data_IF_070108548892
#
_entry.id   IF_070108548892
#
_cell.length_a   1.000
_cell.length_b   1.000
_cell.length_c   1.000
_cell.angle_alpha   90.00
_cell.angle_beta   90.00
_cell.angle_gamma   90.00
#
_symmetry.space_group_name_H-M   'P 1'
#
loop_
_entity.id
_entity.type
_entity.pdbx_description
1 polymer ?
#
# COMPACT_ATOMS: atom_id res chain seq x y z
N UNK A 1 24.88 -7.03 39.45
CA UNK A 1 23.80 -8.37 38.15
C UNK A 1 24.47 -8.08 37.09
N UNK A 2 24.59 -9.26 36.39
CA UNK A 2 25.05 -9.45 34.52
C UNK A 2 23.76 -9.07 33.82
N UNK A 3 23.93 -8.02 32.82
CA UNK A 3 23.24 -7.76 32.21
C UNK A 3 23.95 -7.79 30.59
N UNK A 4 22.92 -7.95 29.30
CA UNK A 4 23.54 -7.83 27.79
C UNK A 4 22.87 -6.77 27.52
N UNK A 5 23.73 -5.98 26.71
CA UNK A 5 22.94 -5.18 26.09
C UNK A 5 22.65 -5.57 24.00
N UNK A 6 21.64 -5.34 23.90
CA UNK A 6 21.16 -6.11 22.58
C UNK A 6 20.34 -4.34 21.84
N UNK A 7 20.99 -4.79 20.55
CA UNK A 7 19.73 -4.05 19.48
C UNK A 7 19.39 -4.72 18.32
N UNK A 8 17.70 -4.13 18.56
CA UNK A 8 16.96 -5.05 17.74
C UNK A 8 16.43 -3.83 16.65
N UNK A 9 16.72 -4.59 15.41
CA UNK A 9 16.30 -3.83 14.18
C UNK A 9 15.14 -4.79 13.42
N UNK A 10 14.50 -4.30 12.97
CA UNK A 10 13.02 -4.20 12.25
C UNK A 10 13.57 -3.59 10.97
N UNK A 11 13.09 -4.60 9.53
CA UNK A 11 13.68 -4.02 8.60
C UNK A 11 12.58 -4.38 7.65
N UNK A 12 11.97 -3.62 7.08
CA UNK A 12 10.76 -4.01 6.20
C UNK A 12 11.80 -3.59 4.22
N UNK A 13 12.08 -4.86 4.40
CA UNK A 13 12.31 -5.29 2.43
C UNK A 13 11.09 -5.23 1.38
N UNK A 14 9.81 -5.12 2.09
CA UNK A 14 8.72 -5.26 0.77
C UNK A 14 8.53 -3.89 -0.03
N UNK A 15 9.03 -4.14 -0.97
CA UNK A 15 9.13 -2.70 -2.34
C UNK A 15 8.12 -1.76 -2.22
N UNK A 16 6.72 -2.34 -2.10
CA UNK A 16 5.34 -1.57 -1.78
C UNK A 16 4.51 -1.64 -1.05
N UNK A 17 5.07 -2.09 0.05
CA UNK A 17 4.11 -2.50 0.88
C UNK A 17 4.53 -2.10 2.49
N UNK A 18 3.41 -1.64 2.93
CA UNK A 18 4.04 -0.82 4.60
C UNK A 18 3.85 -1.43 5.64
N UNK A 19 4.14 -0.66 6.76
CA UNK A 19 3.48 -0.96 7.67
C UNK A 19 2.83 -0.13 8.59
N UNK A 20 1.46 0.07 7.80
CA UNK A 20 0.57 1.63 9.04
C UNK A 20 0.29 1.66 9.94
N UNK A 21 -0.05 2.90 10.47
CA UNK A 21 -0.46 2.90 11.79
C UNK A 21 -2.05 1.66 11.92
N UNK A 22 -1.85 1.30 13.03
CA UNK A 22 -0.94 1.62 14.75
C UNK A 22 0.11 1.29 14.83
N UNK A 23 0.85 0.62 13.86
CA UNK A 23 2.37 0.33 12.99
C UNK A 23 2.40 -1.44 13.73
N UNK A 24 3.86 -1.40 13.98
CA UNK A 24 3.86 -2.51 14.32
C UNK A 24 4.16 -3.45 15.82
N UNK A 25 3.63 -4.64 16.05
CA UNK A 25 4.18 -5.22 17.70
C UNK A 25 4.80 -6.62 17.58
N UNK A 26 5.98 -6.27 18.07
CA UNK A 26 7.14 -7.24 17.70
C UNK A 26 6.75 -8.49 19.62
N UNK A 27 6.24 -9.81 19.31
CA UNK A 27 6.49 -10.66 20.32
C UNK A 27 7.23 -11.30 20.54
N UNK A 28 7.74 -12.04 21.50
CA UNK A 28 8.78 -13.33 21.39
C UNK A 28 8.17 -14.17 22.60
N UNK A 29 8.89 -15.50 23.12
CA UNK A 29 8.97 -16.00 23.95
C UNK A 29 10.27 -16.33 24.51
N UNK A 30 10.53 -15.84 25.44
CA UNK A 30 11.81 -16.25 26.01
C UNK A 30 12.14 -17.95 26.50
N UNK A 31 13.49 -18.47 26.15
CA UNK A 31 13.99 -19.81 26.43
C UNK A 31 14.24 -20.03 27.67
N UNK A 32 14.42 -19.07 28.80
CA UNK A 32 14.66 -19.83 30.02
C UNK A 32 13.73 -18.46 31.19
N UNK A 33 14.47 -17.87 31.86
CA UNK A 33 13.97 -16.76 32.62
C UNK A 33 14.15 -15.63 32.55
N UNK A 34 14.62 -15.39 31.60
CA UNK A 34 15.35 -13.76 30.67
C UNK A 34 14.50 -13.31 31.59
N UNK A 35 14.72 -11.22 31.49
CA UNK A 35 13.88 -10.22 31.91
C UNK A 35 14.42 -9.27 31.13
N UNK A 36 13.67 -8.24 31.07
CA UNK A 36 14.12 -6.94 30.35
C UNK A 36 14.26 -5.86 31.68
N UNK A 37 15.15 -5.49 31.63
CA UNK A 37 16.20 -4.39 32.57
C UNK A 37 15.75 -2.98 32.18
N UNK A 38 15.45 -2.59 31.23
CA UNK A 38 15.35 -1.20 30.68
C UNK A 38 15.23 -1.31 28.74
N UNK A 39 14.81 -0.45 28.06
CA UNK A 39 14.54 -0.52 27.09
C UNK A 39 14.45 0.66 26.34
N UNK A 40 15.26 1.32 25.21
CA UNK A 40 15.26 2.60 24.44
C UNK A 40 15.04 2.46 23.03
N UNK A 41 14.02 3.42 22.37
CA UNK A 41 13.37 3.28 20.93
C UNK A 41 12.11 2.67 20.88
N UNK A 42 11.61 1.38 22.10
CA UNK A 42 10.48 1.10 22.19
C UNK A 42 10.16 0.78 23.15
N UNK A 43 8.83 0.01 24.01
CA UNK A 43 8.33 -0.27 25.08
C UNK A 43 7.70 -1.32 25.03
N UNK A 44 7.88 -1.97 26.32
CA UNK A 44 6.98 -3.37 26.39
C UNK A 44 5.15 -2.88 26.99
N UNK A 45 4.31 -3.40 26.16
CA UNK A 45 3.17 -3.43 26.58
C UNK A 45 2.79 -3.40 28.30
N UNK A 46 3.28 -4.57 28.80
CA UNK A 46 2.84 -5.31 29.91
C UNK A 46 4.58 -5.42 30.61
N UNK A 47 4.24 -5.45 31.92
CA UNK A 47 5.62 -5.36 32.84
C UNK A 47 5.50 -6.81 33.37
N UNK A 48 4.16 -7.43 33.53
CA UNK A 48 3.90 -8.18 34.53
C UNK A 48 4.56 -8.70 35.52
N UNK A 49 4.69 -9.79 36.21
CA UNK A 49 5.27 -10.21 37.60
C UNK A 49 6.35 -10.38 37.83
N UNK A 50 7.10 -9.11 38.53
CA UNK A 50 8.08 -8.79 38.56
C UNK A 50 8.80 -8.90 40.29
N UNK A 51 7.79 -9.98 40.90
CA UNK A 51 7.77 -9.93 42.61
C UNK A 51 9.11 -10.80 42.57
N UNK A 52 9.72 -11.31 42.33
CA UNK A 52 11.16 -12.37 42.56
C UNK A 52 12.09 -10.65 42.55
N UNK A 53 12.22 -9.92 41.62
CA UNK A 53 12.88 -8.82 41.96
C UNK A 53 12.58 -7.44 42.68
N UNK A 54 13.12 -7.99 44.26
CA UNK A 54 12.57 -6.62 45.28
C UNK A 54 13.49 -5.09 45.51
N UNK A 55 14.30 -5.62 44.79
CA UNK A 55 15.34 -4.19 45.00
C UNK A 55 14.95 -3.08 43.93
N UNK A 56 14.59 -3.49 42.63
CA UNK A 56 14.62 -2.41 41.39
C UNK A 56 13.64 -2.96 40.68
N UNK A 57 13.06 -2.31 40.15
CA UNK A 57 11.62 -1.97 39.30
C UNK A 57 12.60 -2.45 37.79
N UNK A 58 11.89 -3.48 37.13
CA UNK A 58 12.66 -3.86 35.77
C UNK A 58 11.27 -3.26 34.79
N UNK A 59 11.72 -3.36 33.72
CA UNK A 59 10.83 -3.11 32.62
C UNK A 59 9.90 -3.80 32.33
N UNK A 60 10.23 -5.45 32.42
CA UNK A 60 9.72 -6.28 31.72
C UNK A 60 9.65 -7.60 32.28
N UNK A 61 8.85 -8.50 33.06
CA UNK A 61 9.07 -9.25 33.90
C UNK A 61 8.36 -11.30 32.85
N UNK A 62 7.41 -10.28 31.93
CA UNK A 62 6.96 -11.54 30.72
C UNK A 62 8.11 -12.81 30.61
N UNK A 63 7.55 -14.07 30.88
CA UNK A 63 8.45 -14.54 29.96
C UNK A 63 7.90 -14.49 28.07
N UNK A 64 6.81 -14.34 27.63
CA UNK A 64 5.73 -13.64 26.36
C UNK A 64 6.04 -12.32 26.43
N UNK A 65 7.43 -11.25 26.05
CA UNK A 65 6.90 -9.97 25.94
C UNK A 65 6.06 -9.17 25.00
N UNK A 66 5.32 -8.02 24.96
CA UNK A 66 5.14 -7.73 23.49
C UNK A 66 5.66 -6.58 23.30
N UNK A 67 6.13 -6.32 22.28
CA UNK A 67 6.91 -4.53 22.35
C UNK A 67 6.45 -4.00 21.32
N UNK A 68 6.10 -3.05 21.33
CA UNK A 68 6.26 -1.69 20.40
C UNK A 68 6.71 -0.22 20.28
N UNK A 69 7.31 0.35 19.20
CA UNK A 69 7.61 1.11 18.96
C UNK A 69 7.41 2.46 19.86
N UNK A 70 8.52 3.15 19.75
CA UNK A 70 7.73 4.43 21.03
C UNK A 70 7.34 5.48 19.72
N UNK A 71 6.36 6.75 19.98
CA UNK A 71 5.61 8.00 19.25
C UNK A 71 7.18 9.03 18.79
N UNK A 72 6.90 9.70 18.13
CA UNK A 72 7.94 10.36 17.11
C UNK A 72 7.98 11.74 18.33
N UNK A 73 7.18 11.64 19.14
CA UNK A 73 7.08 12.89 20.01
C UNK A 73 7.84 12.05 21.47
N UNK A 74 8.53 10.96 21.76
CA UNK A 74 8.94 10.55 22.72
C UNK A 74 10.43 11.66 23.10
N UNK A 75 10.56 11.20 24.70
CA UNK A 75 11.49 12.38 24.87
C UNK A 75 13.23 11.90 24.53
N UNK A 76 14.13 12.83 24.56
CA UNK A 76 15.12 12.50 23.54
C UNK A 76 16.04 11.59 24.37
N UNK A 77 15.98 11.05 26.00
CA UNK A 77 16.81 10.14 26.51
C UNK A 77 16.12 8.66 26.11
N UNK A 78 14.50 8.36 25.99
CA UNK A 78 14.48 7.71 25.70
C UNK A 78 14.44 6.73 23.97
N UNK A 79 15.15 7.68 22.92
CA UNK A 79 15.42 7.58 21.91
C UNK A 79 16.73 6.96 21.60
N UNK A 80 16.57 6.22 20.55
CA UNK A 80 17.43 5.03 19.88
C UNK A 80 17.74 5.90 18.44
N UNK A 81 19.05 5.10 18.10
CA UNK A 81 19.23 5.43 16.37
C UNK A 81 17.67 4.73 15.77
N UNK A 82 17.41 5.23 14.77
CA UNK A 82 16.61 4.53 14.11
C UNK A 82 14.74 4.61 14.44
N UNK A 83 14.90 4.83 15.81
CA UNK A 83 13.55 5.02 16.48
C UNK A 83 13.33 6.66 15.85
N UNK A 84 11.84 6.69 16.23
CA UNK A 84 10.89 6.40 16.59
C UNK A 84 9.43 6.96 16.26
N UNK A 85 8.94 5.81 15.32
CA UNK A 85 8.18 6.15 14.41
C UNK A 85 6.67 5.37 14.35
N UNK A 86 6.63 5.06 15.61
CA UNK A 86 4.66 5.15 16.22
C UNK A 86 4.88 3.43 15.64
N UNK A 87 5.91 2.54 14.91
CA UNK A 87 5.92 1.55 14.39
C UNK A 87 5.59 1.40 13.23
N UNK A 88 5.74 2.66 12.70
CA UNK A 88 5.41 2.54 11.26
C UNK A 88 6.78 2.54 10.40
N UNK A 89 6.20 1.07 9.29
CA UNK A 89 7.60 0.69 8.55
C UNK A 89 7.01 1.32 7.13
N UNK A 90 8.07 2.62 6.25
CA UNK A 90 7.53 2.44 5.32
C UNK A 90 7.98 1.06 4.21
N UNK A 91 7.35 1.23 2.94
CA UNK A 91 7.89 0.59 1.71
C UNK A 91 8.92 1.02 1.09
N UNK A 92 9.99 -0.31 0.71
CA UNK A 92 11.56 0.20 0.87
C UNK A 92 11.56 1.32 -0.58
N UNK A 93 10.84 0.92 -1.87
CA UNK A 93 11.24 1.51 -3.00
C UNK A 93 10.33 3.04 -2.47
N UNK A 94 9.72 3.52 -1.93
CA UNK A 94 9.09 4.67 -1.58
C UNK A 94 10.19 5.50 -0.23
N UNK A 95 10.20 5.00 0.39
CA UNK A 95 11.40 5.94 1.61
C UNK A 95 12.17 4.68 2.25
N UNK A 96 13.34 4.01 1.60
CA UNK A 96 14.19 3.30 2.13
C UNK A 96 15.34 3.25 3.17
N UNK A 97 14.90 4.92 3.46
CA UNK A 97 15.37 5.17 5.02
C UNK A 97 14.42 5.37 6.06
N UNK A 98 13.10 5.03 5.72
CA UNK A 98 12.27 5.12 6.53
C UNK A 98 11.49 3.03 6.55
N UNK A 99 12.36 2.30 6.10
CA UNK A 99 11.76 1.02 5.90
C UNK A 99 12.64 -0.20 7.10
N UNK A 100 13.20 0.68 8.16
CA UNK A 100 13.47 0.07 8.72
C UNK A 100 13.09 0.96 10.40
N UNK A 101 13.05 0.32 11.74
CA UNK A 101 13.42 0.85 12.98
C UNK A 101 14.09 -0.06 13.73
N UNK A 102 14.79 0.43 14.81
CA UNK A 102 15.55 -0.23 16.03
C UNK A 102 15.36 -0.02 17.16
N UNK A 103 15.20 -0.83 18.23
CA UNK A 103 15.31 0.04 19.74
C UNK A 103 16.65 -1.10 20.13
N UNK A 104 16.86 -0.80 22.03
CA UNK A 104 18.01 -1.20 22.59
C UNK A 104 17.47 -1.58 23.70
N UNK A 105 17.65 -2.91 24.12
CA UNK A 105 17.12 -3.74 25.32
C UNK A 105 18.39 -4.09 26.22
N UNK A 106 18.07 -3.71 27.36
CA UNK A 106 18.83 -4.82 28.19
C UNK A 106 18.51 -5.92 28.51
N UNK A 107 19.22 -6.71 28.55
CA UNK A 107 18.80 -8.22 28.83
C UNK A 107 18.89 -9.06 30.22
N UNK A 108 18.82 -8.95 30.79
CA UNK A 108 19.48 -9.79 32.27
C UNK A 108 18.48 -11.36 32.45
N UNK A 109 18.66 -11.72 33.92
CA UNK A 109 18.67 -12.93 34.70
C UNK A 109 19.51 -14.00 33.70
N UNK A 110 20.23 -13.60 32.91
CA UNK A 110 20.67 -14.72 32.00
C UNK A 110 21.60 -16.32 32.60
N UNK A 111 21.67 -16.33 33.77
CA UNK A 111 22.66 -17.24 34.28
C UNK A 111 23.60 -17.20 34.82
N UNK A 112 24.88 -18.22 35.34
CA UNK A 112 26.23 -17.86 35.46
C UNK A 112 26.58 -18.34 34.01
N UNK A 113 25.84 -19.29 33.34
CA UNK A 113 26.30 -19.88 31.93
C UNK A 113 27.13 -18.21 31.45
N UNK A 114 27.99 -18.55 30.26
CA UNK A 114 28.45 -17.48 29.23
C UNK A 114 27.02 -17.80 27.98
N UNK A 115 26.86 -18.49 27.71
CA UNK A 115 25.59 -19.30 26.42
C UNK A 115 24.59 -18.20 26.29
N UNK A 116 24.13 -17.98 25.58
CA UNK A 116 22.84 -17.05 25.24
C UNK A 116 22.30 -17.77 24.16
N UNK A 117 20.93 -18.39 24.84
CA UNK A 117 20.06 -18.49 23.49
C UNK A 117 18.85 -17.45 22.43
N UNK A 118 18.77 -17.92 21.62
CA UNK A 118 17.77 -17.01 20.79
C UNK A 118 16.21 -17.24 21.25
N UNK A 119 15.36 -16.29 21.42
CA UNK A 119 14.26 -16.33 21.76
C UNK A 119 13.52 -17.26 20.97
N UNK A 120 12.44 -17.72 21.66
CA UNK A 120 11.49 -18.32 20.50
C UNK A 120 10.22 -17.95 20.49
N UNK A 121 9.39 -18.16 19.37
CA UNK A 121 8.15 -18.04 19.24
C UNK A 121 8.06 -16.57 18.82
N UNK A 122 8.85 -16.25 17.39
CA UNK A 122 8.81 -14.84 17.20
C UNK A 122 7.29 -14.39 16.31
N UNK A 123 6.53 -13.44 17.21
CA UNK A 123 5.31 -13.19 15.82
C UNK A 123 5.47 -11.80 15.77
N UNK A 124 5.31 -11.34 15.06
CA UNK A 124 4.90 -9.60 14.42
C UNK A 124 3.57 -9.61 14.04
N UNK A 125 3.07 -8.34 14.70
CA UNK A 125 1.67 -8.01 14.49
C UNK A 125 1.76 -6.96 13.84
N UNK A 126 1.31 -6.17 12.40
CA UNK A 126 1.01 -5.38 12.03
C UNK A 126 -0.92 -5.05 11.81
N UNK A 127 -1.06 -3.67 11.59
CA UNK A 127 -2.53 -3.12 11.07
C UNK A 127 -3.34 -4.33 9.87
N UNK A 128 -2.34 -4.82 9.00
CA UNK A 128 -2.81 -5.79 8.61
C UNK A 128 -2.67 -7.61 9.08
N UNK A 129 -3.57 -8.19 8.89
CA UNK A 129 -3.26 -9.60 9.80
C UNK A 129 -2.24 -10.39 8.35
N UNK A 130 -1.89 -11.23 8.58
CA UNK A 130 -1.01 -13.00 7.56
C UNK A 130 0.56 -12.09 7.44
N UNK A 131 1.22 -11.52 8.83
CA UNK A 131 2.64 -11.95 8.99
C UNK A 131 2.61 -13.39 9.59
N UNK A 132 4.12 -13.93 8.84
CA UNK A 132 4.55 -15.50 9.58
C UNK A 132 6.01 -14.94 9.89
N UNK A 133 6.34 -15.70 10.77
CA UNK A 133 7.85 -15.18 11.12
C UNK A 133 8.45 -16.47 10.91
N UNK A 134 9.85 -16.86 10.91
CA UNK A 134 10.59 -17.71 10.81
C UNK A 134 11.20 -18.06 12.29
N UNK A 135 11.72 -19.15 12.77
CA UNK A 135 12.72 -19.81 13.95
C UNK A 135 13.98 -17.90 13.63
N UNK A 136 14.63 -17.83 14.92
CA UNK A 136 16.06 -16.98 15.03
C UNK A 136 16.58 -18.14 14.51
N UNK A 137 17.59 -17.85 13.91
CA UNK A 137 19.12 -18.43 12.83
C UNK A 137 20.07 -17.73 13.50
N UNK A 138 21.09 -18.40 14.06
CA UNK A 138 22.82 -17.50 13.73
C UNK A 138 23.13 -17.26 12.83
N UNK A 139 23.13 -16.14 12.97
CA UNK A 139 24.20 -14.97 11.85
C UNK A 139 25.17 -14.73 12.25
N UNK A 140 26.48 -14.44 11.23
CA UNK A 140 27.92 -14.02 11.10
C UNK A 140 27.34 -13.03 12.96
N UNK A 141 28.21 -12.24 13.62
CA UNK A 141 28.14 -11.36 14.54
C UNK A 141 28.31 -9.60 13.77
N UNK A 142 27.44 -9.23 13.98
CA UNK A 142 26.81 -7.80 13.16
C UNK A 142 28.23 -6.68 13.41
N UNK A 143 29.11 -6.23 12.72
CA UNK A 143 30.06 -5.42 12.87
C UNK A 143 29.11 -3.76 13.09
N UNK A 144 29.28 -3.10 13.69
CA UNK A 144 28.68 -1.43 13.11
C UNK A 144 30.05 -0.62 13.55
N UNK A 145 30.56 0.54 12.37
CA UNK A 145 31.29 1.42 12.38
C UNK A 145 30.86 2.19 13.73
N UNK A 146 31.79 2.88 14.49
CA UNK A 146 31.73 3.81 15.36
C UNK A 146 33.24 5.10 15.43
N UNK A 147 32.57 5.86 16.09
CA UNK A 147 33.42 6.95 15.83
C UNK A 147 33.68 7.46 14.16
N UNK A 148 32.84 7.67 13.57
CA UNK A 148 32.75 8.24 12.17
C UNK A 148 33.45 6.95 11.03
N UNK A 149 33.09 6.23 11.55
CA UNK A 149 34.07 4.69 10.69
C UNK A 149 35.54 4.63 11.78
N UNK A 150 35.70 4.92 12.42
CA UNK A 150 37.56 4.71 12.08
C UNK A 150 37.88 3.46 13.07
N UNK A 151 36.43 3.31 13.96
CA UNK A 151 36.78 2.29 14.66
C UNK A 151 35.31 1.10 14.55
N UNK A 152 35.22 -0.14 14.19
CA UNK A 152 34.54 -1.38 14.43
C UNK A 152 34.27 -1.66 15.80
N UNK A 153 33.12 -1.93 16.54
CA UNK A 153 32.84 -2.91 17.00
C UNK A 153 31.74 -4.14 16.72
N UNK A 154 32.48 -4.89 17.12
CA UNK A 154 31.47 -6.16 16.63
C UNK A 154 30.63 -6.47 17.69
N UNK A 155 29.57 -7.37 17.62
CA UNK A 155 28.20 -7.61 18.47
C UNK A 155 28.92 -8.98 18.98
N UNK A 156 28.40 -9.59 20.52
CA UNK A 156 28.74 -11.03 20.95
C UNK A 156 28.24 -11.92 19.80
N UNK A 157 26.99 -11.73 19.65
CA UNK A 157 25.77 -12.70 18.46
C UNK A 157 25.01 -12.24 18.01
N UNK A 158 24.91 -12.47 17.00
CA UNK A 158 23.20 -11.99 15.86
C UNK A 158 22.56 -12.89 15.51
N UNK A 159 21.06 -12.62 15.98
CA UNK A 159 20.35 -13.64 15.42
C UNK A 159 19.38 -13.08 13.96
N UNK A 160 18.99 -13.51 12.81
CA UNK A 160 17.89 -13.22 11.78
C UNK A 160 16.74 -14.23 12.13
N UNK A 161 15.55 -13.36 11.75
CA UNK A 161 14.62 -14.20 11.24
C UNK A 161 13.73 -13.44 10.36
N UNK A 162 13.33 -13.83 9.53
CA UNK A 162 12.50 -13.38 7.93
C UNK A 162 10.88 -13.64 8.58
N UNK A 163 10.19 -12.68 8.06
CA UNK A 163 9.02 -12.07 8.31
C UNK A 163 8.45 -12.29 7.13
N UNK A 164 7.04 -13.14 6.46
CA UNK A 164 6.33 -12.90 5.34
C UNK A 164 5.27 -12.85 5.30
N UNK A 165 4.79 -12.07 4.58
CA UNK A 165 3.04 -11.69 4.14
C UNK A 165 2.10 -12.96 3.66
N UNK A 166 1.21 -13.02 3.62
CA UNK A 166 0.71 -13.86 3.08
C UNK A 166 -0.68 -13.14 2.73
N UNK A 167 -1.44 -12.67 1.56
CA UNK A 167 -2.96 -12.46 1.38
C UNK A 167 -3.66 -12.88 1.85
N UNK A 168 -3.28 -14.30 0.97
CA UNK A 168 -4.38 -15.27 1.28
C UNK A 168 -4.92 -15.48 2.69
N UNK A 169 -4.16 -15.63 3.54
CA UNK A 169 -4.25 -15.74 5.18
C UNK A 169 -4.96 -14.12 5.70
N UNK A 170 -4.23 -12.93 4.99
CA UNK A 170 -4.78 -11.69 5.60
C UNK A 170 -6.26 -10.95 5.40
N UNK A 171 -6.54 -11.52 4.15
CA UNK A 171 -7.92 -11.23 3.11
C UNK A 171 -8.43 -12.40 2.71
N UNK A 172 -10.11 -12.70 3.74
CA UNK A 172 -10.96 -13.46 2.55
C UNK A 172 -11.35 -12.81 1.51
N UNK A 173 -11.94 -11.07 1.15
CA UNK A 173 -12.16 -10.80 0.13
C UNK A 173 -11.39 -9.88 -0.10
N UNK A 174 -11.03 -9.22 -1.46
CA UNK A 174 -9.93 -8.02 -2.01
C UNK A 174 -10.48 -6.72 -1.24
N UNK A 175 -9.93 -5.89 -0.53
CA UNK A 175 -9.77 -4.59 -0.09
C UNK A 175 -9.70 -3.46 -1.08
N UNK A 176 -9.89 -3.60 -2.35
CA UNK A 176 -10.04 -2.57 -3.48
C UNK A 176 -10.69 -3.34 -5.01
N UNK A 177 -10.98 -2.39 -5.68
CA UNK A 177 -11.44 -3.28 -6.95
C UNK A 177 -11.01 -1.84 -7.82
N UNK A 178 -10.79 -2.28 -9.45
CA UNK A 178 -10.65 -0.94 -10.51
C UNK A 178 -11.62 -1.19 -11.41
N UNK A 179 -11.78 0.29 -11.97
CA UNK A 179 -13.09 0.59 -12.98
C UNK A 179 -12.32 1.03 -13.93
N UNK A 180 -12.86 1.04 -15.17
CA UNK A 180 -11.91 1.47 -16.63
C UNK A 180 -12.99 2.22 -17.33
N UNK A 181 -12.85 3.57 -17.82
CA UNK A 181 -13.31 4.20 -19.19
C UNK A 181 -12.10 4.58 -19.98
N UNK A 182 -13.00 5.00 -21.31
CA UNK A 182 -12.11 5.64 -22.19
C UNK A 182 -12.55 6.84 -22.87
N UNK A 183 -11.96 7.55 -23.84
CA UNK A 183 -12.41 8.90 -24.51
C UNK A 183 -13.44 8.03 -25.79
N UNK A 184 -13.43 6.68 -26.31
CA UNK A 184 -13.20 6.74 -27.43
C UNK A 184 -15.12 5.40 -27.07
N UNK A 185 -15.50 5.13 -25.85
CA UNK A 185 -16.94 4.45 -25.03
C UNK A 185 -17.35 5.05 -24.76
N UNK A 186 -18.45 5.66 -24.49
CA UNK A 186 -19.27 6.07 -23.62
C UNK A 186 -19.55 5.10 -22.36
N UNK A 187 -19.55 3.84 -22.43
CA UNK A 187 -19.33 3.10 -21.08
C UNK A 187 -18.31 2.84 -20.13
N UNK A 188 -18.45 3.10 -19.20
CA UNK A 188 -17.54 3.26 -18.01
C UNK A 188 -17.85 1.45 -17.46
N UNK A 189 -16.78 0.50 -17.43
CA UNK A 189 -17.11 -0.79 -16.82
C UNK A 189 -16.59 -0.11 -15.19
N UNK A 190 -17.35 -0.23 -14.11
CA UNK A 190 -17.44 -0.23 -13.10
C UNK A 190 -16.83 -1.39 -12.49
N UNK A 191 -16.79 -1.34 -11.15
CA UNK A 191 -16.27 -2.68 -10.19
C UNK A 191 -17.14 -3.72 -10.20
N UNK A 192 -16.64 -4.47 -10.31
CA UNK A 192 -17.51 -6.13 -10.41
C UNK A 192 -18.39 -5.86 -8.93
N UNK A 193 -19.11 -6.23 -8.57
CA UNK A 193 -20.50 -6.08 -7.78
C UNK A 193 -19.73 -7.24 -6.58
N UNK A 194 -20.32 -6.90 -5.60
CA UNK A 194 -20.03 -6.98 -4.20
C UNK A 194 -18.93 -7.91 -4.11
N UNK A 195 -17.52 -6.54 -4.69
CA UNK A 195 -15.74 -7.88 -5.23
C UNK A 195 -15.37 -7.77 -3.60
N UNK A 196 -15.96 -6.86 -2.40
CA UNK A 196 -15.31 -6.50 -1.48
C UNK A 196 -16.05 -7.19 -0.43
N UNK A 197 -17.35 -7.88 -0.28
CA UNK A 197 -18.09 -8.60 0.11
C UNK A 197 -19.41 -8.14 0.39
N UNK A 198 -20.36 -8.14 -0.33
CA UNK A 198 -21.95 -8.06 0.43
C UNK A 198 -22.47 -9.16 1.02
N UNK A 199 -23.60 -8.35 2.36
CA UNK A 199 -23.82 -8.87 3.02
C UNK A 199 -25.67 -8.90 2.34
N UNK A 200 -26.11 -9.75 2.98
CA UNK A 200 -28.04 -9.56 2.96
C UNK A 200 -28.31 -9.09 4.02
N UNK A 201 -29.30 -8.52 3.36
CA UNK A 201 -29.96 -6.97 4.33
C UNK A 201 -30.70 -7.29 5.74
N UNK A 202 -30.71 -8.56 5.92
CA UNK A 202 -31.99 -9.16 7.24
C UNK A 202 -30.93 -8.85 8.11
N UNK A 203 -29.77 -8.71 8.20
CA UNK A 203 -28.83 -8.19 9.61
C UNK A 203 -29.11 -7.19 10.06
N UNK A 204 -30.29 -6.04 10.60
CA UNK A 204 -30.51 -5.60 10.56
C UNK A 204 -29.62 -4.75 11.92
N UNK A 205 -28.90 -5.42 12.55
CA UNK A 205 -28.00 -5.45 13.99
C UNK A 205 -26.48 -5.04 13.38
N UNK A 206 -25.94 -4.92 12.24
CA UNK A 206 -24.53 -4.84 11.94
C UNK A 206 -24.80 -3.70 10.27
N UNK A 207 -24.93 -2.58 10.38
CA UNK A 207 -24.55 -1.54 9.53
C UNK A 207 -23.52 -1.68 9.39
N UNK A 208 -22.69 -2.21 8.35
CA UNK A 208 -21.68 -2.17 7.38
C UNK A 208 -21.05 -1.12 7.03
N UNK A 209 -22.44 -0.60 6.13
CA UNK A 209 -21.89 0.72 5.49
C UNK A 209 -23.50 1.42 6.03
N UNK A 210 -23.19 2.80 5.35
CA UNK A 210 -23.49 4.19 5.61
C UNK A 210 -24.62 4.60 4.59
N UNK A 211 -25.57 4.25 4.64
CA UNK A 211 -26.32 5.54 3.34
C UNK A 211 -26.81 7.02 3.29
N UNK A 212 -26.55 7.47 4.83
CA UNK A 212 -26.89 8.41 5.63
C UNK A 212 -26.76 8.96 6.62
N UNK A 213 -26.02 10.18 7.06
CA UNK A 213 -25.29 10.66 7.74
C UNK A 213 -25.47 11.02 9.68
N UNK A 214 -26.38 9.65 10.01
CA UNK A 214 -26.77 9.89 11.45
C UNK A 214 -25.92 8.46 12.32
N UNK A 215 -24.87 7.78 12.02
CA UNK A 215 -24.31 7.13 12.68
C UNK A 215 -23.06 6.93 13.41
N UNK A 216 -22.46 7.28 14.88
CA UNK A 216 -21.29 7.14 15.13
C UNK A 216 -20.02 6.47 14.35
N UNK A 217 -18.87 7.15 13.96
CA UNK A 217 -18.69 7.29 12.92
C UNK A 217 -17.27 6.51 12.72
N UNK A 218 -17.08 5.24 13.56
CA UNK A 218 -15.37 4.15 13.14
C UNK A 218 -16.06 3.50 12.58
N UNK A 219 -14.99 3.04 11.77
CA UNK A 219 -15.46 1.98 10.56
C UNK A 219 -16.69 1.74 9.94
N UNK A 220 -17.13 2.46 9.36
CA UNK A 220 -18.12 2.65 8.11
C UNK A 220 -17.16 3.00 7.12
N UNK A 221 -17.89 1.72 5.84
CA UNK A 221 -18.02 1.98 4.84
C UNK A 221 -18.95 2.51 3.90
N UNK A 222 -18.75 3.50 2.91
CA UNK A 222 -19.91 4.06 2.28
C UNK A 222 -20.65 2.98 1.52
N UNK A 223 -21.95 2.44 1.42
CA UNK A 223 -22.78 1.54 0.54
C UNK A 223 -22.26 2.11 -0.67
N UNK A 224 -21.91 0.63 -1.57
CA UNK A 224 -21.66 0.70 -2.79
C UNK A 224 -21.88 -1.07 -3.52
N UNK A 225 -22.29 -0.88 -4.42
CA UNK A 225 -22.67 -1.82 -5.61
C UNK A 225 -21.11 -2.77 -5.17
N UNK A 226 -19.97 -2.59 -4.81
CA UNK A 226 -19.20 -2.96 -4.74
C UNK A 226 -18.49 -3.07 -4.05
N UNK A 227 -19.05 -2.52 -2.54
CA UNK A 227 -18.73 -2.56 -1.06
C UNK A 227 -17.39 -2.33 -1.16
N UNK A 228 -16.30 -1.69 -1.29
CA UNK A 228 -14.34 -1.89 -1.55
C UNK A 228 -14.56 -0.68 -1.01
N UNK A 229 -13.32 -0.62 0.10
CA UNK A 229 -13.35 0.46 0.86
C UNK A 229 -12.25 1.43 -0.42
N UNK A 230 -11.92 1.09 -0.95
CA UNK A 230 -10.94 2.03 -2.33
C UNK A 230 -11.12 1.41 -3.40
N UNK A 231 -11.26 2.42 -4.76
CA UNK A 231 -11.40 2.21 -6.28
C UNK A 231 -10.59 3.25 -6.57
N UNK A 232 -9.71 2.29 -7.54
CA UNK A 232 -9.06 2.82 -8.61
C UNK A 232 -9.50 2.69 -10.06
N UNK A 233 -9.45 4.25 -10.41
CA UNK A 233 -10.24 4.24 -11.73
C UNK A 233 -8.90 5.02 -12.87
N UNK A 234 -9.08 3.63 -14.04
CA UNK A 234 -8.00 3.94 -14.91
C UNK A 234 -8.93 4.69 -16.69
N UNK A 235 -8.74 5.71 -16.54
CA UNK A 235 -9.51 6.54 -17.76
C UNK A 235 -8.42 6.75 -18.53
N UNK A 236 -8.53 6.20 -20.38
CA UNK A 236 -8.35 6.88 -21.03
C UNK A 236 -8.27 8.02 -21.70
N UNK A 237 -7.60 8.73 -21.29
CA UNK A 237 -8.28 10.37 -21.34
C UNK A 237 -7.64 11.18 -22.92
N UNK A 238 -6.50 10.73 -23.76
CA UNK A 238 -5.99 11.09 -25.13
C UNK A 238 -5.24 9.95 -25.74
N UNK A 239 -5.73 10.12 -27.31
CA UNK A 239 -4.51 9.52 -27.59
C UNK A 239 -3.85 10.08 -28.89
N UNK A 240 -2.14 10.83 -28.86
CA UNK A 240 -2.09 11.51 -29.91
C UNK A 240 -0.62 10.58 -30.35
N UNK A 241 0.17 11.07 -31.53
CA UNK A 241 0.69 10.24 -32.72
C UNK A 241 1.93 9.58 -31.96
N UNK A 242 2.76 10.59 -31.04
CA UNK A 242 3.78 9.63 -30.38
C UNK A 242 3.58 9.10 -28.45
N UNK A 243 2.23 9.70 -28.20
CA UNK A 243 2.16 9.45 -26.50
C UNK A 243 0.90 9.45 -26.67
N UNK A 244 0.08 8.74 -25.38
CA UNK A 244 -1.14 8.55 -25.00
C UNK A 244 -1.12 9.04 -23.38
N UNK A 245 -1.97 10.07 -23.17
CA UNK A 245 -2.53 9.68 -22.09
C UNK A 245 -3.80 8.77 -21.07
N UNK A 246 -3.41 8.88 -19.91
CA UNK A 246 -4.42 8.08 -18.96
C UNK A 246 -4.28 9.23 -17.70
N UNK A 247 -5.72 9.09 -17.14
CA UNK A 247 -6.21 10.12 -16.15
C UNK A 247 -6.49 8.43 -15.06
N UNK A 248 -5.78 8.54 -13.98
CA UNK A 248 -5.75 7.46 -12.85
C UNK A 248 -6.36 8.53 -11.57
N UNK A 249 -7.43 7.88 -10.95
CA UNK A 249 -7.88 8.35 -10.02
C UNK A 249 -7.68 7.28 -8.85
N UNK A 250 -7.67 7.52 -7.94
CA UNK A 250 -7.84 6.71 -6.41
C UNK A 250 -8.83 7.02 -5.62
N UNK A 251 -9.84 6.50 -4.95
CA UNK A 251 -10.86 6.95 -4.01
C UNK A 251 -10.88 6.17 -2.88
N UNK A 252 -11.28 7.01 -1.95
CA UNK A 252 -11.55 6.23 -0.81
C UNK A 252 -12.84 6.57 0.13
N UNK A 253 -13.57 5.03 0.20
CA UNK A 253 -14.82 5.16 0.51
C UNK A 253 -15.29 4.87 2.03
N UNK A 254 -13.76 4.48 2.59
CA UNK A 254 -14.18 4.76 4.32
C UNK A 254 -14.23 5.79 5.26
N UNK A 255 -15.15 5.97 6.16
CA UNK A 255 -15.94 7.45 6.60
C UNK A 255 -14.67 7.55 7.85
N UNK A 256 -14.13 6.80 8.10
CA UNK A 256 -13.46 7.08 9.95
C UNK A 256 -11.66 6.90 9.67
N UNK A 257 -11.45 6.51 8.21
CA UNK A 257 -9.93 6.12 8.06
C UNK A 257 -9.00 6.67 6.66
N UNK A 258 -8.19 7.43 7.06
CA UNK A 258 -7.74 7.73 5.87
C UNK A 258 -6.33 6.89 5.17
N UNK A 259 -5.67 6.93 4.05
CA UNK A 259 -4.32 6.10 3.86
C UNK A 259 -3.58 7.47 3.54
N UNK A 260 -2.81 6.85 4.68
CA UNK A 260 -1.21 7.89 5.34
C UNK A 260 -0.26 7.33 4.08
N UNK A 261 0.36 8.12 3.26
CA UNK A 261 1.80 7.48 2.54
C UNK A 261 1.02 6.47 1.69
N UNK A 262 0.15 6.60 0.93
CA UNK A 262 -0.72 5.52 0.49
C UNK A 262 0.08 4.99 -1.05
N UNK A 263 0.33 4.23 -1.59
CA UNK A 263 0.82 3.76 -2.87
C UNK A 263 0.49 2.82 -3.69
N UNK A 264 0.59 2.52 -4.43
CA UNK A 264 -0.28 2.13 -6.18
C UNK A 264 0.52 1.51 -7.11
N UNK A 265 0.81 0.26 -6.97
CA UNK A 265 1.87 -0.44 -8.38
C UNK A 265 0.76 -0.47 -9.68
N UNK A 266 0.86 -0.34 -10.30
CA UNK A 266 0.54 -0.61 -11.40
C UNK A 266 1.53 -1.62 -12.73
N UNK A 267 0.84 -2.92 -12.95
CA UNK A 267 1.35 -3.44 -14.30
C UNK A 267 1.18 -3.30 -15.46
N UNK A 268 1.60 -2.75 -16.41
CA UNK A 268 0.85 -2.52 -17.86
C UNK A 268 2.30 -2.57 -18.86
N UNK A 269 2.12 -2.96 -19.96
CA UNK A 269 2.85 -3.47 -20.90
C UNK A 269 3.81 -1.97 -21.72
N UNK A 270 2.84 -0.89 -22.00
CA UNK A 270 3.39 0.17 -22.31
C UNK A 270 3.95 1.48 -20.90
N UNK A 271 4.27 0.85 -19.79
CA UNK A 271 5.33 1.09 -19.03
C UNK A 271 6.65 1.13 -18.56
N UNK A 272 6.89 -0.21 -20.07
CA UNK A 272 8.29 -0.17 -20.65
C UNK A 272 8.50 1.20 -21.08
N UNK A 273 7.74 2.28 -21.45
CA UNK A 273 8.49 3.08 -22.45
C UNK A 273 8.51 4.09 -21.43
N UNK A 274 9.17 5.13 -21.87
CA UNK A 274 9.31 6.62 -20.85
C UNK A 274 7.77 6.99 -20.51
N UNK A 275 7.86 7.35 -19.25
CA UNK A 275 6.33 7.68 -19.06
C UNK A 275 6.53 9.16 -17.84
N UNK A 276 5.52 9.50 -17.24
CA UNK A 276 5.14 11.09 -16.52
C UNK A 276 4.11 10.86 -16.02
N UNK A 277 4.31 11.29 -14.57
CA UNK A 277 3.35 11.60 -14.05
C UNK A 277 3.27 13.13 -13.41
N UNK A 278 1.91 13.92 -13.19
CA UNK A 278 2.49 15.17 -12.98
C UNK A 278 2.05 15.33 -11.43
N UNK A 279 1.01 14.60 -10.39
CA UNK A 279 0.70 14.97 -9.70
C UNK A 279 0.56 14.40 -8.53
N UNK A 280 1.97 12.61 -8.90
CA UNK A 280 1.99 11.67 -7.82
C UNK A 280 3.65 11.58 -8.23
N UNK A 281 4.72 11.15 -7.33
CA UNK A 281 5.75 10.55 -7.34
C UNK A 281 5.53 9.27 -7.93
N UNK A 282 6.33 8.84 -9.05
CA UNK A 282 7.01 7.98 -9.82
C UNK A 282 7.86 6.77 -9.55
N UNK A 283 7.89 5.81 -9.87
CA UNK A 283 9.57 4.83 -10.29
C UNK A 283 9.02 3.94 -10.74
N UNK A 284 9.95 2.70 -12.08
CA UNK A 284 9.72 2.00 -12.65
C UNK A 284 10.57 0.95 -11.27
N UNK A 285 9.65 0.05 -10.68
CA UNK A 285 10.18 -1.49 -10.04
C UNK A 285 11.23 -2.43 -11.34
N UNK A 286 12.03 -2.57 -11.20
CA UNK A 286 12.47 -3.37 -11.82
C UNK A 286 12.11 -5.49 -11.32
N UNK A 287 11.60 -5.71 -12.18
CA UNK A 287 11.37 -7.29 -11.96
C UNK A 287 12.65 -8.03 -11.72
N UNK A 288 13.16 -8.54 -10.07
CA UNK A 288 14.17 -9.55 -10.53
C UNK A 288 13.87 -10.88 -11.22
N UNK A 289 13.66 -11.05 -11.99
CA UNK A 289 12.82 -12.28 -13.01
C UNK A 289 12.43 -12.07 -14.27
N UNK A 290 13.10 -12.22 -14.98
CA UNK A 290 13.04 -12.15 -16.33
C UNK A 290 11.23 -12.90 -16.80
N UNK A 291 10.40 -13.15 -16.19
CA UNK A 291 9.70 -13.87 -16.33
C UNK A 291 8.43 -13.03 -16.61
N UNK A 292 7.95 -11.52 -15.76
CA UNK A 292 7.15 -11.00 -16.03
C UNK A 292 7.20 -9.81 -17.23
N UNK A 293 7.01 -10.21 -18.79
CA UNK A 293 7.01 -9.67 -19.80
C UNK A 293 6.38 -7.76 -19.80
N UNK A 294 5.22 -7.80 -18.91
CA UNK A 294 4.61 -6.47 -18.21
C UNK A 294 5.55 -5.73 -17.10
N UNK A 295 6.11 -4.38 -17.49
CA UNK A 295 7.10 -3.98 -16.88
C UNK A 295 5.67 -3.29 -15.62
N UNK A 296 6.26 -2.61 -14.27
CA UNK A 296 5.83 -2.45 -13.49
C UNK A 296 6.00 -0.80 -12.74
N UNK A 297 5.51 0.12 -12.58
CA UNK A 297 5.37 1.10 -12.19
C UNK A 297 5.02 0.94 -10.94
N UNK A 298 5.56 1.77 -9.53
CA UNK A 298 4.96 2.52 -8.66
C UNK A 298 4.76 3.92 -8.27
N UNK A 299 3.67 4.14 -8.05
CA UNK A 299 3.03 5.77 -7.93
C UNK A 299 2.86 6.02 -5.90
N UNK A 300 3.11 7.27 -6.03
CA UNK A 300 2.87 7.43 -4.29
C UNK A 300 2.40 9.30 -4.49
N UNK A 301 1.82 9.00 -3.24
CA UNK A 301 1.65 10.55 -2.61
C UNK A 301 2.75 11.40 -2.61
N UNK A 302 2.82 12.80 -2.97
CA UNK A 302 4.03 13.91 -2.84
C UNK A 302 3.77 14.30 -1.14
N UNK A 303 5.19 14.65 -0.37
CA UNK A 303 4.67 14.63 1.20
C UNK A 303 4.24 16.56 0.86
N UNK A 304 2.81 16.27 1.96
CA UNK A 304 2.28 17.77 2.45
C UNK A 304 1.60 17.67 1.39
N UNK A 305 1.36 17.11 -0.28
CA UNK A 305 0.68 17.61 -0.97
C UNK A 305 -0.67 16.78 -1.12
N UNK A 306 -0.29 15.24 -1.60
CA UNK A 306 -1.07 14.58 -1.22
C UNK A 306 -0.99 12.83 -0.67
N UNK A 307 -0.16 13.01 -0.06
CA UNK A 307 0.82 11.71 0.60
C UNK A 307 -0.33 11.57 1.37
N UNK A 308 -1.47 11.98 2.26
CA UNK A 308 -2.55 11.25 3.07
C UNK A 308 -4.02 11.79 1.75
N UNK A 309 -4.70 10.01 1.39
CA UNK A 309 -5.65 9.99 0.83
C UNK A 309 -6.72 9.96 2.22
N UNK A 310 -7.62 10.82 1.92
CA UNK A 310 -8.10 11.35 2.65
C UNK A 310 -9.76 10.46 2.61
N UNK A 311 -10.48 9.88 3.97
CA UNK A 311 -11.72 9.52 4.13
C UNK A 311 -13.04 10.10 2.89
N UNK A 312 -13.79 9.64 3.05
CA UNK A 312 -14.88 9.84 2.48
C UNK A 312 -15.78 11.03 3.29
N UNK A 313 -16.05 12.15 2.74
CA UNK A 313 -16.86 12.80 3.41
C UNK A 313 -18.35 13.53 2.82
N UNK A 314 -19.04 13.74 3.58
CA UNK A 314 -20.81 13.27 3.38
C UNK A 314 -20.97 12.54 2.22
N UNK A 315 -21.55 12.83 1.15
CA UNK A 315 -21.58 11.87 -0.13
C UNK A 315 -20.73 11.40 -0.85
N UNK A 316 -19.20 11.84 -0.87
CA UNK A 316 -18.10 12.21 -1.89
C UNK A 316 -17.14 11.12 -1.29
N UNK A 317 -17.06 10.49 -1.86
CA UNK A 317 -14.94 9.71 -1.67
C UNK A 317 -14.30 10.38 -1.79
N UNK A 318 -13.41 10.31 -0.43
CA UNK A 318 -11.94 11.32 -0.73
C UNK A 318 -11.42 10.34 -1.92
N UNK A 319 -10.40 11.30 -2.77
CA UNK A 319 -10.17 11.20 -3.86
C UNK A 319 -8.38 12.15 -4.41
N UNK A 320 -7.57 11.24 -4.48
CA UNK A 320 -6.27 11.39 -5.36
C UNK A 320 -6.58 11.08 -6.73
N UNK A 321 -5.90 12.06 -7.81
CA UNK A 321 -5.82 12.11 -9.38
C UNK A 321 -4.60 12.27 -9.88
N UNK A 322 -4.00 11.35 -10.39
CA UNK A 322 -3.03 12.25 -11.37
C UNK A 322 -3.36 11.60 -12.66
N UNK A 323 -2.48 12.69 -14.02
CA UNK A 323 -1.98 12.40 -15.22
C UNK A 323 -0.91 11.76 -15.53
N UNK A 324 -0.91 10.62 -16.35
CA UNK A 324 0.51 9.95 -16.62
C UNK A 324 0.33 9.80 -18.27
N UNK A 325 1.67 10.16 -18.85
CA UNK A 325 1.73 10.65 -20.22
C UNK A 325 2.23 9.41 -20.82
N UNK A 326 1.98 8.55 -21.59
CA UNK A 326 3.05 6.97 -21.63
C UNK A 326 3.61 7.86 -23.48
N UNK A 327 4.60 7.15 -23.40
CA UNK A 327 5.24 7.21 -24.76
C UNK A 327 4.80 6.29 -25.68
N UNK A 328 4.50 6.15 -27.23
CA UNK A 328 3.78 5.25 -27.47
C UNK A 328 5.47 4.11 -27.91
N UNK A 329 5.08 2.94 -28.45
CA UNK A 329 5.99 2.23 -29.39
C UNK A 329 5.53 1.85 -30.45
N UNK A 330 5.98 2.22 -31.29
CA UNK A 330 5.12 1.81 -32.82
C UNK A 330 5.26 0.37 -32.67
N UNK A 331 5.50 -0.01 -32.09
CA UNK A 331 5.62 -1.92 -32.91
C UNK A 331 4.79 -2.56 -31.87
N UNK A 332 4.47 -2.21 -30.65
CA UNK A 332 3.54 -3.01 -29.42
C UNK A 332 2.40 -1.64 -28.88
N UNK A 333 2.42 -0.41 -29.11
CA UNK A 333 0.74 0.16 -29.20
C UNK A 333 -0.06 0.03 -29.66
N UNK A 334 -1.54 -0.84 -29.06
CA UNK A 334 -2.72 -0.73 -29.56
C UNK A 334 -4.09 -0.15 -29.11
N UNK A 335 -4.74 -0.10 -29.36
CA UNK A 335 -5.96 0.28 -28.28
C UNK A 335 -7.38 -1.00 -28.06
N UNK A 336 -6.43 -1.93 -29.50
CA UNK A 336 -7.50 -3.23 -29.53
C UNK A 336 -7.50 -4.35 -28.23
N UNK A 337 -7.97 -5.32 -28.02
CA UNK A 337 -8.19 -5.93 -27.33
C UNK A 337 -7.79 -6.16 -25.65
N UNK A 338 -8.21 -4.89 -25.15
CA UNK A 338 -8.00 -3.60 -23.87
C UNK A 338 -6.43 -4.10 -23.95
N UNK A 339 -5.76 -3.52 -24.67
CA UNK A 339 -3.95 -3.39 -24.62
C UNK A 339 -3.99 -2.07 -23.91
N UNK A 340 -4.69 -1.29 -23.56
CA UNK A 340 -4.65 0.46 -22.82
C UNK A 340 -4.84 0.21 -21.78
N UNK A 341 -5.10 -1.07 -21.24
CA UNK A 341 -5.82 -1.51 -19.76
C UNK A 341 -4.69 -1.82 -18.57
N UNK A 342 -4.46 -1.76 -17.51
CA UNK A 342 -3.73 -2.48 -17.21
C UNK A 342 -3.67 -3.75 -16.62
N UNK A 343 -2.91 -4.62 -16.30
CA UNK A 343 -2.90 -6.36 -16.25
C UNK A 343 -3.39 -6.18 -14.58
N UNK A 344 -2.75 -5.90 -13.96
CA UNK A 344 -2.89 -5.74 -12.58
C UNK A 344 -2.80 -4.35 -11.84
N UNK A 345 -3.39 -4.13 -10.54
CA UNK A 345 -3.41 -3.04 -9.77
C UNK A 345 -3.04 -3.38 -8.35
N UNK A 346 -1.77 -2.87 -7.97
CA UNK A 346 -2.11 -3.26 -6.31
C UNK A 346 -1.75 -1.86 -5.73
N UNK A 347 -2.79 -1.73 -4.03
CA UNK A 347 -2.95 -0.11 -3.64
C UNK A 347 -2.87 -1.07 -2.30
N UNK A 348 -1.60 0.01 -1.89
CA UNK A 348 -0.83 -0.35 -0.53
C UNK A 348 -0.33 -1.78 -0.31
N UNK A 349 0.02 -2.60 -1.41
CA UNK A 349 0.36 -3.74 -1.88
C UNK A 349 -1.05 -5.20 -1.66
N UNK A 350 -1.85 -4.38 -2.00
CA UNK A 350 -3.39 -5.40 -2.10
C UNK A 350 -3.80 -5.50 -3.51
N UNK A 351 -4.17 -6.63 -4.05
CA UNK A 351 -4.43 -7.24 -5.15
C UNK A 351 -5.68 -6.38 -5.56
N UNK A 352 -6.14 -5.59 -6.31
CA UNK A 352 -7.22 -5.09 -6.52
C UNK A 352 -7.77 -5.92 -7.65
N UNK A 353 -9.31 -6.36 -7.16
CA UNK A 353 -10.04 -6.75 -8.36
C UNK A 353 -10.40 -5.96 -9.39
N UNK A 354 -9.34 -6.73 -10.33
CA UNK A 354 -10.30 -6.26 -11.88
C UNK A 354 -11.02 -6.72 -12.49
N UNK A 355 -12.01 -6.14 -13.24
CA UNK A 355 -12.88 -6.28 -14.38
C UNK A 355 -12.33 -7.63 -15.07
N UNK A 356 -13.73 -8.38 -15.47
CA UNK A 356 -12.91 -9.37 -16.50
C UNK A 356 -12.59 -8.44 -18.14
N UNK A 357 -11.78 -9.30 -18.80
CA UNK A 357 -11.04 -8.78 -20.27
C UNK A 357 -12.05 -8.65 -21.26
N UNK A 358 -12.84 -9.04 -21.08
CA UNK A 358 -14.48 -9.03 -21.92
C UNK A 358 -14.73 -8.06 -21.79
N UNK A 359 -15.36 -7.87 -20.20
CA UNK A 359 -16.31 -5.93 -20.17
C UNK A 359 -15.41 -5.19 -20.06
N UNK A 360 -13.91 -4.50 -20.54
CA UNK A 360 -13.20 -3.76 -20.84
C UNK A 360 -13.70 -2.52 -22.12
N UNK A 361 -13.53 -1.17 -22.41
CA UNK A 361 -14.25 -0.52 -22.67
C UNK A 361 -13.73 -0.99 -24.38
N UNK A 362 -14.52 -1.28 -25.41
CA UNK A 362 -14.17 -1.61 -26.39
C UNK A 362 -14.48 -0.36 -27.47
N UNK A 363 -13.25 -0.39 -28.25
CA UNK A 363 -13.17 0.45 -29.70
C UNK A 363 -14.55 0.28 -30.42
N UNK A 364 -15.40 1.50 -30.69
CA UNK A 364 -16.61 1.20 -31.54
C UNK A 364 -16.94 0.45 -32.73
N UNK A 365 -17.44 -0.37 -32.69
CA UNK A 365 -17.80 -1.21 -33.93
C UNK A 365 -18.26 -0.33 -34.66
N UNK A 366 -17.45 -0.17 -36.43
CA UNK A 366 -17.68 0.36 -37.32
C UNK A 366 -19.29 0.17 -37.84
N UNK A 367 -19.76 -0.62 -37.77
CA UNK A 367 -21.22 -1.42 -38.05
C UNK A 367 -22.39 -0.35 -37.69
N UNK A 368 -22.10 0.48 -36.11
CA UNK A 368 -23.27 0.89 -35.78
C UNK A 368 -23.35 2.71 -35.45
N UNK A 369 -23.38 2.64 -37.00
CA UNK A 369 -23.36 4.28 -37.51
C UNK A 369 -24.72 3.95 -38.52
N UNK A 370 -26.05 4.05 -38.13
CA UNK A 370 -26.82 4.66 -38.98
C UNK A 370 -27.31 5.96 -38.93
N UNK A 371 -26.40 6.67 -39.82
CA UNK A 371 -26.42 8.21 -39.63
C UNK A 371 -27.42 8.52 -40.47
N UNK A 372 -28.69 8.89 -39.57
CA UNK A 372 -29.94 9.43 -39.96
C UNK A 372 -29.53 10.05 -40.89
N UNK A 373 -29.54 9.89 -42.10
CA UNK A 373 -29.09 11.28 -43.28
C UNK A 373 -30.57 12.23 -43.28
N UNK A 374 -29.74 13.10 -42.78
CA UNK A 374 -30.56 14.31 -43.01
C UNK A 374 -30.13 14.33 -44.76
N UNK A 375 -31.09 14.49 -45.41
CA UNK A 375 -31.09 14.80 -47.00
C UNK A 375 -31.11 16.55 -47.08
N UNK A 376 -30.29 17.41 -46.83
CA UNK A 376 -30.16 18.58 -47.51
C UNK A 376 -30.22 18.41 -49.19
N UNK A 377 -31.24 19.19 -49.82
CA UNK A 377 -31.14 18.67 -50.90
C UNK A 377 -30.77 20.08 -51.43
N UNK A 378 -29.56 20.09 -52.04
CA UNK A 378 -28.76 20.78 -52.34
C UNK A 378 -29.06 20.94 -53.65
N UNK A 379 -30.65 21.03 -54.19
CA UNK A 379 -30.78 21.43 -55.98
C UNK A 379 -31.65 22.40 -55.33
N UNK A 380 -31.79 24.12 -55.83
CA UNK A 380 -32.45 25.27 -56.27
C UNK A 380 -31.81 26.29 -56.59
N UNK A 381 -30.55 26.03 -56.05
CA UNK A 381 -29.72 27.95 -56.91
C UNK A 381 -29.47 27.73 -58.26
N UNK A 382 -29.66 26.73 -58.80
CA UNK A 382 -28.80 26.90 -60.78
C UNK A 382 -30.16 27.52 -61.31
N UNK A 383 -31.00 28.12 -60.99
CA UNK A 383 -32.18 28.26 -61.90
C UNK A 383 -32.74 29.85 -61.67
N UNK A 384 -31.79 30.43 -61.01
CA UNK A 384 -32.13 31.71 -60.67
C UNK A 384 -31.14 32.38 -61.59
N UNK A 385 -29.94 32.01 -62.32
CA UNK A 385 -28.93 32.86 -63.25
C UNK A 385 -29.40 32.85 -64.34
N UNK A 386 -30.65 32.41 -64.79
CA UNK A 386 -30.93 32.40 -66.27
C UNK A 386 -32.32 33.18 -66.61
N UNK A 387 -32.51 33.86 -65.69
CA UNK A 387 -33.75 34.99 -65.91
C UNK A 387 -33.39 36.60 -65.58
N UNK A 388 -32.19 36.79 -65.60
CA UNK A 388 -31.21 38.15 -65.99
C UNK A 388 -30.62 38.15 -67.84
N UNK A 389 -30.92 37.61 -68.19
CA UNK A 389 -30.28 37.36 -69.66
C UNK A 389 -31.48 37.56 -70.85
N UNK A 390 -32.58 37.80 -70.48
CA UNK A 390 -33.54 38.33 -71.10
C UNK A 390 -34.84 39.68 -70.67
N UNK A 391 -33.96 40.86 -70.42
CA UNK A 391 -35.14 42.36 -70.73
C UNK A 391 -34.15 42.80 -70.57
#
# INVERSE_FOLDING_TARGET
>A
MRWLQAKVTIQNYYQYRHIARPGWMLGWKWTHKEVIWSMRGAIATQQGNCSAFKYQTLHSCRDDPVVVDLMPDAAPENRSEGCCRGGVLRAWAVRPTESSSSFEIAVGNLGASSTVYPPANLTLMAPDPGYTCSKFEDAPPTVNPVVNGMREEQVFRTWKAACTYSSYVANKNPTCCVSLSSFYNTHITPCPQCTCGCRPTSDETMKTCVSTSTVERSELIRCTDHMCPVRVHWHIKANYRGHWGVKLTVSNYHYGSNYSDWNLVVQHPGLNQLFWSYSFNSSKLLSGSSILEDEVALFWGIQYYNDVLLNAMDNDPGSVTTEIILSKDIDSFTLRSGWAYPRRIYFNGENCQMPLPQDFPALPNATSGKAKGYSTPLFLLLCLSLKMMLM
#
